data_IF_766729296822
#
_entry.id   IF_766729296822
#
_cell.length_a   1.000
_cell.length_b   1.000
_cell.length_c   1.000
_cell.angle_alpha   90.00
_cell.angle_beta   90.00
_cell.angle_gamma   90.00
#
_symmetry.space_group_name_H-M   'P 1'
#
loop_
_entity.id
_entity.type
_entity.pdbx_description
1 polymer ?
#
# COMPACT_ATOMS: atom_id res chain seq x y z
N UNK A 1 -19.74 0.00 38.19
CA UNK A 1 -20.19 0.37 37.36
C UNK A 1 -19.25 1.91 36.34
N UNK A 2 -18.37 2.59 37.63
CA UNK A 2 -17.79 3.39 36.91
C UNK A 2 -16.41 3.39 36.26
N UNK A 3 -15.99 2.14 36.38
CA UNK A 3 -14.26 1.82 35.17
C UNK A 3 -15.24 1.23 34.14
N UNK A 4 -16.79 0.56 34.39
CA UNK A 4 -16.97 -0.04 32.56
C UNK A 4 -17.15 1.42 32.07
N UNK A 5 -17.98 2.61 32.53
CA UNK A 5 -17.62 3.81 31.83
C UNK A 5 -16.20 4.22 31.21
N UNK A 6 -15.72 4.00 32.23
CA UNK A 6 -14.24 4.63 31.66
C UNK A 6 -13.41 3.48 30.86
N UNK A 7 -13.72 1.96 30.46
CA UNK A 7 -13.21 1.05 29.85
C UNK A 7 -13.83 1.87 28.39
N UNK A 8 -15.27 1.68 28.65
CA UNK A 8 -16.27 2.18 27.30
C UNK A 8 -15.81 3.41 26.75
N UNK A 9 -15.17 4.52 27.22
CA UNK A 9 -15.44 5.86 27.11
C UNK A 9 -13.17 5.64 26.60
N UNK A 10 -12.35 4.60 27.36
CA UNK A 10 -11.22 4.99 26.46
C UNK A 10 -11.01 3.85 25.51
N UNK A 11 -12.07 2.65 25.26
CA UNK A 11 -11.89 2.28 23.91
C UNK A 11 -12.78 2.44 23.08
N UNK A 12 -13.60 3.15 23.20
CA UNK A 12 -14.50 4.36 22.35
C UNK A 12 -13.52 5.59 21.51
N UNK A 13 -12.68 6.20 23.07
CA UNK A 13 -11.79 7.22 22.37
C UNK A 13 -10.63 6.91 21.47
N UNK A 14 -10.35 5.43 22.19
CA UNK A 14 -9.10 4.42 21.20
C UNK A 14 -9.52 3.99 19.88
N UNK A 15 -10.89 3.74 19.84
CA UNK A 15 -11.47 3.80 18.54
C UNK A 15 -11.43 4.53 17.61
N UNK A 16 -12.24 5.80 18.20
CA UNK A 16 -12.24 7.29 17.63
C UNK A 16 -10.83 7.94 17.19
N UNK A 17 -9.97 7.76 18.15
CA UNK A 17 -8.59 8.03 18.22
C UNK A 17 -7.54 7.37 17.53
N UNK A 18 -8.02 5.86 17.07
CA UNK A 18 -7.22 5.15 15.99
C UNK A 18 -7.96 5.54 14.62
N UNK A 19 -9.19 6.09 14.50
CA UNK A 19 -9.64 5.99 13.03
C UNK A 19 -8.47 7.80 13.05
N UNK A 20 -8.64 8.72 14.33
CA UNK A 20 -7.79 9.64 14.33
C UNK A 20 -6.53 9.75 14.19
N UNK A 21 -6.01 8.34 15.04
CA UNK A 21 -4.68 8.59 14.57
C UNK A 21 -4.23 8.45 13.36
N UNK A 22 -4.70 7.43 12.82
CA UNK A 22 -4.68 6.76 11.15
C UNK A 22 -4.70 8.37 10.69
N UNK A 23 -5.31 9.20 11.21
CA UNK A 23 -5.56 10.85 10.48
C UNK A 23 -4.52 11.75 11.32
N UNK A 24 -3.77 11.60 12.11
CA UNK A 24 -2.99 12.25 12.11
C UNK A 24 -1.24 11.80 12.21
N UNK A 25 -0.79 10.63 12.02
CA UNK A 25 0.34 9.95 11.38
C UNK A 25 0.09 10.32 10.01
N UNK A 26 0.49 11.76 9.89
CA UNK A 26 0.66 11.88 8.24
C UNK A 26 1.83 11.22 7.59
N UNK A 27 1.01 10.03 7.14
CA UNK A 27 1.47 9.23 5.85
C UNK A 27 0.22 10.00 5.17
N UNK A 28 0.71 10.97 4.36
CA UNK A 28 0.03 11.51 2.82
C UNK A 28 -0.77 11.08 2.83
N UNK A 29 -1.97 11.69 2.30
CA UNK A 29 -3.25 10.54 1.91
C UNK A 29 -2.91 10.08 0.79
N UNK A 30 -2.01 9.46 0.71
CA UNK A 30 -1.27 9.14 -1.26
C UNK A 30 -2.52 8.76 -2.08
N UNK A 31 -3.56 8.29 -1.81
CA UNK A 31 -4.68 8.30 -3.10
C UNK A 31 -5.52 9.76 -3.03
N UNK A 32 -5.91 10.36 -2.01
CA UNK A 32 -6.43 11.88 -2.26
C UNK A 32 -5.53 12.58 -3.05
N UNK A 33 -4.24 12.74 -3.26
CA UNK A 33 -2.86 13.32 -4.22
C UNK A 33 -3.18 12.78 -5.21
N UNK A 34 -3.56 11.33 -5.52
CA UNK A 34 -3.71 10.47 -6.45
C UNK A 34 -4.52 11.18 -7.50
N UNK A 35 -5.82 11.29 -6.67
CA UNK A 35 -6.82 11.46 -7.19
C UNK A 35 -7.31 13.17 -8.01
N UNK A 36 -6.20 13.99 -7.12
CA UNK A 36 -6.08 15.32 -7.11
C UNK A 36 -5.43 15.71 -8.68
N UNK A 37 -4.26 14.42 -9.16
CA UNK A 37 -3.58 14.46 -10.02
C UNK A 37 -3.97 14.06 -10.94
N UNK A 38 -4.83 13.07 -11.13
CA UNK A 38 -5.69 12.41 -12.07
C UNK A 38 -6.68 13.74 -12.64
N UNK A 39 -7.42 14.52 -11.65
CA UNK A 39 -8.25 15.45 -12.10
C UNK A 39 -7.32 16.54 -12.63
N UNK A 40 -6.28 16.76 -12.14
CA UNK A 40 -5.35 18.00 -12.97
C UNK A 40 -4.76 17.45 -14.41
N UNK A 41 -4.58 16.40 -14.31
CA UNK A 41 -4.47 15.61 -15.84
C UNK A 41 -5.60 15.83 -16.74
N UNK A 42 -6.63 15.52 -16.22
CA UNK A 42 -8.02 15.75 -17.17
C UNK A 42 -8.30 17.12 -17.46
N UNK A 43 -7.94 17.76 -16.51
CA UNK A 43 -7.76 19.36 -16.88
C UNK A 43 -6.81 20.01 -17.87
N UNK A 44 -5.44 18.93 -17.98
CA UNK A 44 -4.58 19.57 -18.93
C UNK A 44 -4.42 19.35 -20.74
N UNK A 45 -5.97 18.87 -20.93
CA UNK A 45 -6.15 18.90 -22.31
C UNK A 45 -6.24 19.98 -22.55
N UNK A 46 -7.06 21.11 -21.48
CA UNK A 46 -7.65 22.28 -21.61
C UNK A 46 -6.81 23.65 -21.96
N UNK A 47 -5.59 23.57 -20.86
CA UNK A 47 -4.99 24.69 -20.37
C UNK A 47 -3.22 24.35 -21.15
N UNK A 48 -2.80 23.25 -21.40
CA UNK A 48 -1.53 22.76 -22.18
C UNK A 48 -0.36 23.71 -21.22
N UNK A 49 -0.34 24.15 -19.25
CA UNK A 49 0.15 24.67 -18.47
C UNK A 49 0.31 23.38 -17.42
N UNK A 50 0.76 23.14 -16.72
CA UNK A 50 1.01 22.20 -15.38
C UNK A 50 0.94 22.96 -14.49
N UNK A 51 -0.36 23.08 -13.71
CA UNK A 51 -0.11 23.95 -12.49
C UNK A 51 0.47 22.98 -11.35
N UNK A 52 1.09 23.78 -10.44
CA UNK A 52 1.83 23.11 -9.47
C UNK A 52 0.80 21.70 -8.94
N UNK A 53 1.67 20.53 -9.04
CA UNK A 53 0.38 18.96 -8.73
C UNK A 53 0.84 18.79 -7.41
N UNK A 54 0.00 17.84 -7.12
CA UNK A 54 0.09 17.15 -5.59
C UNK A 54 1.16 15.61 -5.84
N UNK A 55 2.16 15.89 -5.08
CA UNK A 55 3.52 15.15 -5.16
C UNK A 55 2.53 13.59 -4.97
N UNK A 56 2.45 12.65 -5.89
CA UNK A 56 1.85 11.01 -5.86
C UNK A 56 3.07 10.30 -6.30
N UNK A 57 3.75 9.72 -5.55
CA UNK A 57 4.53 9.03 -5.90
C UNK A 57 5.49 9.18 -6.94
N UNK A 58 6.20 8.35 -8.11
CA UNK A 58 6.93 8.60 -8.83
C UNK A 58 6.25 9.27 -10.11
N UNK A 59 4.82 9.48 -10.22
CA UNK A 59 4.08 10.06 -11.24
C UNK A 59 4.33 11.24 -11.60
N UNK A 60 4.30 12.38 -10.08
CA UNK A 60 4.77 13.86 -10.52
C UNK A 60 5.77 13.70 -11.09
N UNK A 61 7.06 13.10 -11.17
CA UNK A 61 8.37 13.11 -11.63
C UNK A 61 8.34 12.80 -12.96
N UNK A 62 7.54 11.83 -13.25
CA UNK A 62 7.30 10.95 -15.16
C UNK A 62 6.86 12.15 -15.53
N UNK A 63 5.37 12.66 -15.04
CA UNK A 63 4.62 13.41 -15.48
C UNK A 63 5.21 14.75 -16.53
N UNK A 64 6.10 15.18 -15.24
CA UNK A 64 7.05 16.88 -15.33
C UNK A 64 7.61 16.55 -16.78
N UNK A 65 8.44 15.49 -16.90
CA UNK A 65 9.41 15.07 -17.38
C UNK A 65 9.27 15.21 -19.00
N UNK A 66 8.25 14.10 -18.67
CA UNK A 66 7.26 14.12 -20.50
C UNK A 66 6.65 15.13 -21.17
N UNK A 67 6.01 15.96 -20.33
CA UNK A 67 5.50 17.33 -20.38
C UNK A 67 6.66 18.30 -21.08
N UNK A 68 7.79 17.95 -20.42
CA UNK A 68 8.72 19.29 -20.90
C UNK A 68 9.50 18.23 -21.43
N UNK A 69 9.69 17.27 -22.69
CA UNK A 69 9.94 16.52 -23.74
C UNK A 69 9.28 17.02 -24.64
N UNK A 70 7.77 16.96 -23.99
CA UNK A 70 6.73 16.69 -25.20
C UNK A 70 6.94 18.15 -25.94
N UNK A 71 6.86 19.31 -24.89
CA UNK A 71 6.90 20.81 -25.58
C UNK A 71 8.17 20.83 -26.68
N UNK A 72 9.36 20.62 -25.88
CA UNK A 72 10.48 20.65 -26.54
C UNK A 72 10.29 19.99 -27.76
N UNK A 73 9.83 18.76 -28.15
CA UNK A 73 9.95 17.97 -29.23
C UNK A 73 8.30 18.41 -30.27
N UNK A 74 7.66 18.92 -30.18
CA UNK A 74 6.87 19.44 -30.41
C UNK A 74 4.94 18.18 -30.64
N UNK A 75 5.56 17.08 -29.76
CA UNK A 75 5.10 15.99 -29.99
C UNK A 75 3.62 15.99 -29.48
N UNK A 76 2.48 15.48 -29.89
CA UNK A 76 1.11 15.62 -29.31
C UNK A 76 0.58 15.11 -27.74
N UNK A 77 0.68 15.50 -26.79
CA UNK A 77 0.97 15.16 -25.62
C UNK A 77 -0.70 14.37 -25.21
N UNK A 78 -1.42 13.98 -25.91
CA UNK A 78 -2.94 13.62 -25.80
C UNK A 78 -2.94 12.25 -25.76
N UNK A 79 -2.50 11.24 -26.35
CA UNK A 79 -2.00 9.96 -26.13
C UNK A 79 -1.34 9.85 -24.83
N UNK A 80 -0.26 10.62 -24.78
CA UNK A 80 0.48 10.44 -23.60
C UNK A 80 -0.17 10.75 -21.91
N UNK A 81 -0.83 11.60 -22.04
CA UNK A 81 -1.58 12.13 -21.07
C UNK A 81 -2.83 10.91 -20.68
N UNK A 82 -3.43 10.12 -21.92
CA UNK A 82 -4.57 9.03 -22.09
C UNK A 82 -3.75 7.99 -21.41
N UNK A 83 -2.44 7.63 -22.06
CA UNK A 83 -1.47 6.33 -21.15
C UNK A 83 -1.51 6.42 -19.62
N UNK A 84 -1.17 7.73 -19.16
CA UNK A 84 -0.72 8.13 -17.81
C UNK A 84 -2.03 7.92 -16.71
N UNK A 85 -3.11 8.74 -17.30
CA UNK A 85 -4.16 8.35 -17.02
C UNK A 85 -5.06 7.36 -16.68
N UNK A 86 -4.98 6.10 -17.49
CA UNK A 86 -5.16 5.04 -17.28
C UNK A 86 -4.34 4.24 -16.24
N UNK A 87 -2.56 4.06 -16.39
CA UNK A 87 -2.21 3.91 -15.85
C UNK A 87 -2.25 4.45 -14.26
N UNK A 88 -2.54 5.41 -13.88
CA UNK A 88 -2.99 6.11 -12.94
C UNK A 88 -4.01 5.89 -11.73
N UNK A 89 -5.10 5.63 -12.73
CA UNK A 89 -6.41 5.01 -11.83
C UNK A 89 -6.11 4.07 -11.84
N UNK A 90 -5.37 2.70 -12.60
CA UNK A 90 -4.93 1.36 -11.83
C UNK A 90 -4.55 1.32 -10.61
N UNK A 91 -3.21 2.56 -10.67
CA UNK A 91 -2.45 2.49 -9.37
C UNK A 91 -2.64 2.97 -8.08
N UNK A 92 -4.21 3.93 -8.46
CA UNK A 92 -4.93 4.30 -7.16
C UNK A 92 -5.88 3.30 -7.16
N UNK A 93 -6.72 2.35 -7.97
CA UNK A 93 -7.45 0.88 -7.77
C UNK A 93 -6.76 0.21 -6.57
N UNK A 94 -5.65 -0.19 -6.58
CA UNK A 94 -4.34 -1.28 -6.30
C UNK A 94 -4.66 -0.62 -5.17
N UNK A 95 -4.13 0.42 -4.77
CA UNK A 95 -3.86 1.37 -3.52
C UNK A 95 -5.40 1.49 -2.64
N UNK A 96 -6.58 1.69 -3.11
CA UNK A 96 -7.53 1.44 -2.37
C UNK A 96 -7.64 0.49 -1.79
N UNK A 97 -7.82 -0.38 -2.67
CA UNK A 97 -7.72 -2.45 -2.31
C UNK A 97 -7.06 -2.78 -1.18
N UNK A 98 -5.77 -2.27 -1.16
CA UNK A 98 -4.71 -2.61 -0.04
C UNK A 98 -5.11 -1.90 0.95
N UNK A 99 -5.41 -0.52 0.94
CA UNK A 99 -6.04 -0.01 2.07
C UNK A 99 -7.46 -0.75 2.80
N UNK A 100 -8.27 -1.01 2.14
CA UNK A 100 -9.48 -1.53 2.30
C UNK A 100 -9.22 -3.25 3.04
N UNK A 101 -7.80 -3.64 2.50
CA UNK A 101 -7.34 -5.06 3.63
C UNK A 101 -6.52 -4.32 5.14
N UNK A 102 -6.12 -3.28 5.08
CA UNK A 102 -5.74 -3.24 6.38
C UNK A 102 -6.38 -2.52 7.43
N UNK A 103 -7.52 -1.56 6.71
CA UNK A 103 -8.61 -1.42 7.59
C UNK A 103 -9.80 -2.84 7.97
N UNK A 104 -9.84 -3.83 7.38
CA UNK A 104 -10.47 -4.40 7.61
C UNK A 104 -10.08 -6.06 8.52
N UNK A 105 -8.77 -5.43 8.37
CA UNK A 105 -8.21 -6.48 9.39
C UNK A 105 -8.02 -5.89 10.75
N UNK A 106 -7.71 -4.42 10.81
CA UNK A 106 -7.79 -3.25 12.33
C UNK A 106 -9.21 -3.31 13.01
N UNK A 107 -10.17 -3.46 12.20
CA UNK A 107 -11.57 -3.30 12.18
C UNK A 107 -11.75 -4.33 13.02
N UNK A 108 -11.33 -5.96 12.70
CA UNK A 108 -11.80 -7.14 13.16
C UNK A 108 -11.23 -7.39 14.69
N UNK A 109 -9.88 -6.97 14.47
CA UNK A 109 -8.97 -6.81 16.11
C UNK A 109 -9.57 -5.81 16.83
N UNK A 110 -10.45 -4.68 16.51
CA UNK A 110 -10.54 -3.36 17.38
C UNK A 110 -12.05 -4.47 18.10
N UNK A 111 -13.29 -5.21 16.70
CA UNK A 111 -14.11 -6.00 17.33
C UNK A 111 -13.71 -7.05 18.46
N UNK A 112 -13.01 -7.92 17.86
CA UNK A 112 -12.49 -9.02 19.22
C UNK A 112 -12.14 -8.45 20.31
N UNK A 113 -11.46 -7.31 20.49
CA UNK A 113 -10.91 -6.61 21.58
C UNK A 113 -12.10 -6.53 22.40
N UNK A 114 -13.60 -5.89 21.85
CA UNK A 114 -14.64 -5.14 22.43
C UNK A 114 -15.40 -6.53 22.75
N UNK A 115 -15.81 -7.39 22.13
CA UNK A 115 -16.24 -8.78 22.38
C UNK A 115 -15.59 -9.24 23.75
N UNK A 116 -14.16 -9.50 23.61
CA UNK A 116 -13.46 -10.00 24.94
C UNK A 116 -13.58 -9.28 26.15
N UNK A 117 -14.03 -8.13 26.02
CA UNK A 117 -13.48 -7.00 27.15
C UNK A 117 -15.19 -7.40 27.68
N UNK A 118 -16.08 -7.27 26.96
CA UNK A 118 -17.15 -7.19 27.18
C UNK A 118 -17.86 -8.58 27.88
N UNK A 119 -17.23 -9.76 27.30
CA UNK A 119 -17.42 -11.17 27.81
C UNK A 119 -16.69 -11.12 29.23
N UNK A 120 -15.22 -10.85 29.66
CA UNK A 120 -14.98 -10.34 30.73
C UNK A 120 -16.02 -9.70 31.60
N UNK A 121 -16.13 -8.74 31.55
CA UNK A 121 -17.00 -8.38 32.63
C UNK A 121 -18.41 -8.43 33.35
N UNK A 122 -19.21 -8.82 31.96
CA UNK A 122 -20.41 -9.97 31.90
C UNK A 122 -20.03 -10.77 33.52
N UNK A 123 -18.64 -11.94 32.87
CA UNK A 123 -18.52 -13.04 33.64
C UNK A 123 -18.14 -12.20 35.52
N UNK A 124 -17.88 -11.33 35.20
CA UNK A 124 -17.22 -10.69 36.23
C UNK A 124 -18.38 -10.60 37.56
N UNK A 125 -19.35 -9.19 36.68
CA UNK A 125 -20.34 -8.87 37.15
C UNK A 125 -21.04 -9.88 37.97
N UNK A 126 -21.87 -10.81 36.75
CA UNK A 126 -22.54 -12.28 37.07
C UNK A 126 -22.22 -13.28 38.08
N UNK A 127 -20.92 -13.20 38.26
CA UNK A 127 -20.18 -14.20 39.12
C UNK A 127 -19.86 -13.62 40.24
N UNK A 128 -20.44 -12.28 40.49
CA UNK A 128 -19.85 -11.59 41.39
C UNK A 128 -18.32 -11.58 42.17
N UNK A 129 -17.45 -11.95 41.04
CA UNK A 129 -15.56 -12.35 40.92
C UNK A 129 -15.36 -10.99 41.64
N UNK A 130 -14.09 -11.49 42.65
CA UNK A 130 -13.13 -10.41 42.69
C UNK A 130 -11.78 -10.48 41.50
N UNK A 131 -11.86 -9.70 40.81
CA UNK A 131 -10.75 -9.46 39.50
C UNK A 131 -9.64 -9.44 40.35
N UNK A 132 -8.30 -9.47 39.68
CA UNK A 132 -6.95 -9.01 39.43
C UNK A 132 -6.41 -8.04 38.68
N UNK A 133 -6.56 -6.72 39.24
CA UNK A 133 -6.34 -5.73 37.85
C UNK A 133 -5.09 -6.18 37.52
N UNK A 134 -4.43 -6.36 37.81
CA UNK A 134 -2.57 -7.13 37.23
C UNK A 134 -2.99 -7.73 36.34
N UNK A 135 -3.76 -8.71 36.34
CA UNK A 135 -3.81 -9.38 35.07
C UNK A 135 -4.77 -8.81 33.91
N UNK A 136 -5.94 -7.98 34.54
CA UNK A 136 -6.73 -7.12 33.43
C UNK A 136 -5.79 -6.58 32.49
N UNK A 137 -4.80 -5.71 33.42
CA UNK A 137 -4.03 -4.68 32.77
C UNK A 137 -2.89 -5.53 31.61
N UNK A 138 -2.66 -6.75 32.04
CA UNK A 138 -1.53 -7.45 31.26
C UNK A 138 -1.96 -7.80 29.87
N UNK A 139 -3.45 -8.07 30.01
CA UNK A 139 -4.17 -8.61 29.20
C UNK A 139 -4.55 -7.32 27.96
N UNK A 140 -5.14 -6.42 28.24
CA UNK A 140 -4.84 -5.06 27.71
C UNK A 140 -3.46 -4.66 27.04
N UNK A 141 -2.23 -4.57 27.61
CA UNK A 141 -1.68 -4.47 27.15
C UNK A 141 -0.77 -5.12 26.22
N UNK A 142 -1.05 -6.83 26.18
CA UNK A 142 -1.14 -7.84 25.01
C UNK A 142 -2.08 -8.23 23.71
N UNK A 143 -3.51 -7.35 23.93
CA UNK A 143 -3.53 -7.11 23.20
C UNK A 143 -3.51 -5.74 21.79
N UNK A 144 -3.14 -4.82 22.56
CA UNK A 144 -2.35 -3.54 22.10
C UNK A 144 -1.50 -3.80 21.41
N UNK A 145 -0.05 -4.60 22.26
CA UNK A 145 0.85 -4.82 21.47
C UNK A 145 0.63 -6.06 20.16
N UNK A 146 -0.43 -6.76 20.10
CA UNK A 146 -0.73 -7.30 19.06
C UNK A 146 -1.03 -6.41 18.01
N UNK A 147 -1.52 -5.05 17.85
CA UNK A 147 -2.09 -4.19 17.16
C UNK A 147 -0.84 -3.81 16.63
N UNK A 148 -0.03 -3.47 17.26
CA UNK A 148 1.01 -2.49 17.02
C UNK A 148 2.06 -3.36 16.29
N UNK A 149 2.12 -4.24 16.74
CA UNK A 149 3.13 -5.78 16.14
C UNK A 149 2.78 -6.01 14.82
N UNK A 150 1.44 -5.96 14.41
CA UNK A 150 0.56 -6.20 13.02
C UNK A 150 0.94 -4.69 12.31
N UNK A 151 1.25 -4.10 12.53
CA UNK A 151 0.83 -2.95 11.98
C UNK A 151 2.58 -2.28 11.14
N UNK A 152 3.23 -3.36 12.18
CA UNK A 152 4.86 -3.08 11.68
C UNK A 152 5.33 -4.45 10.56
N UNK A 153 4.23 -5.39 10.84
CA UNK A 153 4.65 -6.45 10.08
C UNK A 153 4.23 -5.85 8.79
N UNK A 154 2.92 -5.80 8.72
CA UNK A 154 2.36 -5.09 7.79
C UNK A 154 3.07 -4.20 6.38
N UNK A 155 3.58 -3.33 7.38
CA UNK A 155 4.58 -2.17 6.60
C UNK A 155 5.63 -2.74 5.96
N UNK A 156 5.98 -3.51 6.87
CA UNK A 156 7.85 -4.32 6.67
C UNK A 156 7.15 -5.09 4.99
N UNK A 157 6.08 -6.28 5.53
CA UNK A 157 5.55 -6.58 3.94
C UNK A 157 5.14 -6.16 2.91
N UNK A 158 4.48 -4.74 3.00
CA UNK A 158 4.20 -3.78 1.73
C UNK A 158 5.29 -3.29 1.06
N UNK A 159 6.27 -2.68 1.78
CA UNK A 159 7.10 -2.11 1.37
C UNK A 159 8.25 -3.76 0.85
N UNK A 160 8.54 -4.39 1.29
CA UNK A 160 9.59 -5.77 0.83
C UNK A 160 8.84 -6.29 -0.94
N UNK A 161 7.58 -6.09 -0.57
CA UNK A 161 7.27 -6.37 -1.63
C UNK A 161 6.58 -5.72 -3.17
N UNK A 162 6.45 -4.31 -2.79
CA UNK A 162 5.96 -3.51 -3.67
C UNK A 162 7.07 -2.13 -4.42
N UNK A 163 8.08 -2.11 -3.43
CA UNK A 163 9.18 -1.22 -3.34
C UNK A 163 9.82 -1.28 -4.53
N UNK A 164 10.19 -2.71 -5.07
CA UNK A 164 11.16 -2.51 -6.60
C UNK A 164 10.15 -2.63 -7.56
N UNK A 165 8.75 -2.29 -7.36
CA UNK A 165 7.69 -2.07 -8.54
C UNK A 165 7.64 -0.85 -8.86
N UNK A 166 7.55 0.21 -7.90
CA UNK A 166 7.98 1.64 -7.84
C UNK A 166 8.86 2.32 -8.75
N UNK A 167 9.78 1.54 -8.48
CA UNK A 167 11.37 1.76 -9.19
C UNK A 167 11.30 1.84 -10.36
N UNK A 168 11.01 0.30 -10.95
CA UNK A 168 10.63 -0.46 -12.19
C UNK A 168 9.96 0.65 -13.10
N UNK A 169 8.99 1.04 -12.76
CA UNK A 169 7.33 1.75 -13.17
C UNK A 169 8.03 3.14 -13.64
N UNK A 170 8.73 3.60 -12.25
CA UNK A 170 9.19 5.22 -12.68
C UNK A 170 10.10 5.08 -14.11
N UNK A 171 10.74 4.20 -14.07
CA UNK A 171 12.26 4.10 -15.50
C UNK A 171 11.57 3.60 -16.38
N UNK A 172 10.85 2.46 -16.48
CA UNK A 172 9.98 2.00 -17.76
C UNK A 172 8.93 2.89 -18.24
N UNK A 173 7.97 3.50 -17.46
CA UNK A 173 7.42 5.12 -18.22
C UNK A 173 7.43 5.97 -18.42
N UNK A 174 8.92 6.61 -17.83
CA UNK A 174 10.22 7.72 -18.48
C UNK A 174 11.03 7.03 -20.04
N UNK A 175 11.05 5.80 -19.86
CA UNK A 175 11.22 5.82 -21.29
C UNK A 175 10.18 5.42 -22.28
N UNK A 176 9.15 4.40 -21.95
CA UNK A 176 8.15 4.57 -22.81
C UNK A 176 7.82 5.67 -23.72
N UNK A 177 7.29 6.71 -22.45
CA UNK A 177 6.78 8.08 -22.51
C UNK A 177 7.66 9.18 -23.46
N UNK A 178 9.05 9.05 -22.69
CA UNK A 178 9.82 9.74 -23.59
C UNK A 178 10.06 9.54 -24.97
N UNK A 179 10.19 8.27 -25.65
CA UNK A 179 9.98 7.99 -26.46
C UNK A 179 8.96 8.07 -27.51
N UNK A 180 7.89 7.78 -26.97
CA UNK A 180 6.26 8.37 -27.65
C UNK A 180 6.30 10.19 -27.77
N UNK A 181 7.42 10.81 -27.07
CA UNK A 181 7.66 12.00 -27.18
C UNK A 181 8.54 12.61 -28.24
N UNK A 182 9.45 11.59 -28.78
CA UNK A 182 10.47 11.45 -29.99
C UNK A 182 11.92 11.67 -29.14
N UNK A 183 12.32 11.51 -28.02
CA UNK A 183 13.47 11.28 -27.80
C UNK A 183 14.53 10.21 -28.82
N UNK A 184 15.64 10.14 -28.82
CA UNK A 184 16.25 9.02 -29.19
C UNK A 184 16.53 8.28 -28.43
N UNK A 185 16.68 6.85 -28.75
CA UNK A 185 17.23 5.68 -28.07
C UNK A 185 18.56 6.02 -26.92
N UNK A 186 19.46 6.73 -27.75
CA UNK A 186 20.68 7.32 -27.19
C UNK A 186 20.37 7.61 -25.78
N UNK A 187 19.44 8.63 -26.38
CA UNK A 187 19.48 10.18 -24.90
C UNK A 187 18.70 9.35 -23.95
N UNK A 188 17.58 8.65 -24.35
CA UNK A 188 16.63 7.82 -23.31
C UNK A 188 17.30 7.15 -22.18
N UNK A 189 18.75 6.08 -22.76
CA UNK A 189 19.63 5.24 -22.19
C UNK A 189 19.90 5.92 -20.89
N UNK A 190 20.75 7.25 -21.62
CA UNK A 190 21.06 8.52 -20.54
C UNK A 190 20.54 8.95 -19.81
N UNK A 191 19.50 9.08 -19.97
CA UNK A 191 18.38 10.12 -19.17
C UNK A 191 18.10 9.22 -17.98
N UNK A 192 17.51 7.63 -18.36
CA UNK A 192 16.76 6.52 -17.26
C UNK A 192 17.73 5.88 -16.64
N UNK A 193 19.25 5.68 -17.27
CA UNK A 193 20.11 4.85 -16.52
C UNK A 193 19.29 3.96 -15.90
N UNK A 194 19.07 3.08 -16.52
CA UNK A 194 18.92 1.60 -15.88
C UNK A 194 19.83 0.73 -15.03
N UNK A 195 21.29 0.97 -15.38
CA UNK A 195 22.06 0.38 -14.40
C UNK A 195 21.76 0.85 -12.30
N UNK A 196 21.32 1.82 -12.26
CA UNK A 196 20.82 2.29 -10.36
C UNK A 196 19.73 1.25 -10.41
N UNK A 197 19.09 0.73 -11.60
CA UNK A 197 17.56 0.22 -10.49
C UNK A 197 18.88 -0.86 -9.77
N UNK A 198 18.84 -0.95 -8.35
CA UNK A 198 19.70 -2.50 -7.85
C UNK A 198 18.34 -3.36 -7.28
N UNK A 199 18.32 -4.14 -8.61
CA UNK A 199 17.45 -5.54 -8.61
C UNK A 199 18.18 -6.31 -8.10
N UNK A 200 17.88 -7.21 -6.60
CA UNK A 200 18.31 -8.49 -6.45
C UNK A 200 18.84 -9.40 -7.29
N UNK A 201 19.70 -9.72 -7.71
CA UNK A 201 19.73 -11.31 -8.54
C UNK A 201 19.14 -12.28 -8.04
N UNK A 202 18.13 -12.43 -9.05
CA UNK A 202 17.31 -13.58 -9.13
C UNK A 202 15.74 -13.06 -8.47
N UNK A 203 15.53 -11.89 -8.26
CA UNK A 203 13.93 -11.50 -8.81
C UNK A 203 13.44 -11.82 -9.67
N UNK A 204 11.80 -11.86 -9.77
CA UNK A 204 11.54 -12.18 -11.21
C UNK A 204 11.04 -10.91 -11.99
N UNK A 205 11.68 -9.02 -11.35
CA UNK A 205 11.92 -8.20 -12.19
C UNK A 205 13.14 -8.14 -12.85
N UNK A 206 14.26 -8.98 -12.71
CA UNK A 206 15.21 -9.19 -13.67
C UNK A 206 15.06 -9.33 -14.77
N UNK A 207 14.00 -10.33 -15.11
CA UNK A 207 13.41 -11.24 -16.45
C UNK A 207 13.45 -9.63 -17.94
N UNK A 208 12.35 -9.02 -16.99
CA UNK A 208 12.04 -7.68 -17.56
C UNK A 208 12.90 -6.59 -17.90
N UNK A 209 14.04 -6.42 -17.06
CA UNK A 209 14.83 -5.70 -17.08
C UNK A 209 15.75 -5.89 -18.31
N UNK A 210 16.24 -7.37 -18.48
CA UNK A 210 16.95 -7.69 -19.53
C UNK A 210 15.77 -8.32 -20.74
N UNK A 211 14.58 -8.25 -20.99
CA UNK A 211 14.23 -8.47 -21.64
C UNK A 211 13.93 -7.01 -22.53
N UNK A 212 13.85 -5.95 -21.41
CA UNK A 212 14.00 -4.56 -22.06
C UNK A 212 15.45 -3.97 -22.42
N UNK A 213 16.75 -4.44 -22.14
CA UNK A 213 18.10 -4.24 -22.81
C UNK A 213 17.84 -4.93 -23.91
N UNK A 214 17.20 -5.87 -24.33
CA UNK A 214 17.25 -6.80 -25.42
C UNK A 214 16.89 -6.16 -26.86
N UNK A 215 15.71 -5.46 -25.80
CA UNK A 215 14.87 -4.55 -26.74
C UNK A 215 15.39 -3.30 -27.42
N UNK A 216 16.05 -2.59 -26.30
CA UNK A 216 17.03 -1.48 -26.85
C UNK A 216 18.19 -1.68 -27.77
N UNK A 217 18.70 -3.05 -27.34
CA UNK A 217 19.87 -3.40 -28.22
C UNK A 217 19.47 -3.69 -29.74
N UNK A 218 18.63 -4.19 -29.52
CA UNK A 218 17.69 -4.74 -31.11
C UNK A 218 17.31 -3.08 -31.93
N UNK A 219 16.65 -2.41 -30.78
CA UNK A 219 16.34 -1.15 -31.54
C UNK A 219 18.15 -0.19 -32.40
N UNK A 220 18.86 -0.36 -31.83
CA UNK A 220 20.38 0.11 -31.84
C UNK A 220 21.22 -0.11 -33.30
N UNK A 221 20.53 -1.77 -32.85
CA UNK A 221 21.34 -2.36 -34.28
C UNK A 221 20.83 -2.50 -35.17
N UNK A 222 19.62 -2.22 -35.37
CA UNK A 222 18.17 -3.20 -36.45
C UNK A 222 17.60 -2.29 -36.76
N UNK A 223 17.18 -0.71 -36.22
CA UNK A 223 16.16 0.33 -36.29
C UNK A 223 14.90 -0.53 -36.86
N UNK A 224 14.16 -1.09 -35.71
CA UNK A 224 13.39 -2.08 -36.00
C UNK A 224 12.16 -0.81 -35.10
N UNK A 225 10.94 -0.73 -34.56
CA UNK A 225 9.90 -0.23 -33.92
C UNK A 225 9.83 -0.65 -32.74
N UNK A 226 9.99 -0.17 -31.96
CA UNK A 226 10.22 -0.78 -30.14
C UNK A 226 8.94 -0.75 -29.59
N UNK A 227 7.68 0.34 -30.50
CA UNK A 227 6.56 0.38 -29.19
C UNK A 227 5.88 -0.07 -29.06
N UNK A 228 5.10 -1.14 -29.75
CA UNK A 228 4.36 -2.02 -29.23
C UNK A 228 4.88 -3.27 -28.49
N UNK A 229 6.49 -3.39 -28.74
CA UNK A 229 7.04 -4.35 -27.39
C UNK A 229 7.20 -3.93 -26.29
N UNK A 230 7.74 -2.10 -25.61
CA UNK A 230 7.48 -1.66 -24.73
C UNK A 230 6.12 -1.72 -24.18
N UNK A 231 5.09 -1.42 -24.81
CA UNK A 231 3.89 -1.40 -24.17
C UNK A 231 3.57 -3.01 -23.94
N UNK A 232 3.62 -3.83 -24.30
CA UNK A 232 3.81 -5.24 -24.04
C UNK A 232 3.86 -5.46 -22.45
N UNK A 233 5.66 -4.97 -22.92
CA UNK A 233 6.38 -4.84 -21.40
C UNK A 233 5.75 -4.66 -19.79
N UNK A 234 4.94 -3.27 -20.78
CA UNK A 234 4.69 -2.76 -19.72
C UNK A 234 3.06 -3.32 -19.31
N UNK A 235 2.22 -4.33 -20.02
CA UNK A 235 1.07 -4.66 -19.46
C UNK A 235 1.27 -5.77 -18.95
N UNK A 236 2.50 -6.55 -19.39
CA UNK A 236 2.72 -7.93 -18.38
C UNK A 236 3.41 -7.22 -17.21
N UNK A 237 4.09 -6.24 -17.11
CA UNK A 237 4.67 -5.80 -15.53
C UNK A 237 3.43 -5.18 -14.88
N UNK A 238 2.78 -4.75 -14.82
CA UNK A 238 1.61 -4.59 -14.82
C UNK A 238 0.63 -6.44 -14.19
N UNK A 239 0.73 -7.01 -14.79
CA UNK A 239 0.23 -8.18 -14.89
C UNK A 239 0.67 -8.89 -13.71
N UNK A 240 2.50 -8.78 -13.49
CA UNK A 240 2.83 -9.03 -12.77
C UNK A 240 2.90 -8.66 -11.28
N UNK A 241 2.68 -7.14 -11.22
CA UNK A 241 2.68 -6.59 -10.02
C UNK A 241 0.84 -6.61 -9.88
N UNK A 242 -0.05 -7.07 -10.22
CA UNK A 242 -1.16 -7.41 -9.38
C UNK A 242 -1.61 -8.83 -9.22
N UNK A 243 -0.41 -9.78 -9.88
CA UNK A 243 -0.40 -11.03 -9.48
C UNK A 243 0.16 -10.74 -7.76
N UNK A 244 1.09 -10.30 -7.60
CA UNK A 244 2.06 -9.74 -6.38
C UNK A 244 1.13 -9.31 -5.33
N UNK A 245 0.38 -8.42 -5.93
CA UNK A 245 -0.86 -7.36 -4.72
C UNK A 245 -1.69 -8.94 -4.33
N UNK A 246 -2.11 -9.94 -5.25
CA UNK A 246 -3.35 -10.62 -4.96
C UNK A 246 -2.27 -11.59 -3.83
N UNK A 247 -0.94 -12.06 -3.83
CA UNK A 247 -0.44 -12.79 -3.29
C UNK A 247 -0.31 -12.20 -2.00
N UNK A 248 0.53 -10.86 -2.15
CA UNK A 248 0.02 -10.01 -0.57
C UNK A 248 -0.71 -10.08 -0.40
N UNK A 249 -2.34 -9.92 -0.58
CA UNK A 249 -3.62 -10.49 -0.16
C UNK A 249 -3.40 -11.52 0.84
N UNK A 250 -3.25 -12.58 0.09
CA UNK A 250 -3.38 -13.57 0.70
C UNK A 250 -2.12 -13.66 2.28
N UNK A 251 -1.44 -13.49 1.66
CA UNK A 251 -0.48 -13.61 3.17
C UNK A 251 -0.90 -12.34 4.13
N UNK A 252 -1.68 -11.10 3.85
CA UNK A 252 -1.90 -10.65 5.18
C UNK A 252 -3.15 -10.89 5.47
N UNK A 253 -3.97 -11.88 5.01
CA UNK A 253 -4.89 -12.60 5.60
C UNK A 253 -4.83 -13.53 5.95
N UNK A 254 -3.56 -14.60 6.30
CA UNK A 254 -2.75 -15.53 6.88
C UNK A 254 -2.15 -15.03 8.09
N UNK A 255 -0.89 -13.43 8.16
CA UNK A 255 -0.88 -13.09 9.00
C UNK A 255 -2.22 -12.50 10.40
N UNK A 256 -3.03 -11.91 9.34
CA UNK A 256 -4.35 -11.25 10.29
C UNK A 256 -4.82 -12.63 11.01
N UNK A 257 -5.24 -13.66 10.61
CA UNK A 257 -5.88 -15.16 11.22
C UNK A 257 -4.40 -15.36 12.43
N UNK A 258 -3.43 -15.39 12.16
CA UNK A 258 -2.43 -15.79 13.16
C UNK A 258 -2.20 -14.49 14.63
N UNK A 259 -2.54 -13.80 14.13
CA UNK A 259 -2.59 -12.63 15.47
C UNK A 259 -3.42 -12.61 15.87
N UNK A 260 -4.79 -13.05 15.47
CA UNK A 260 -5.99 -13.41 15.94
C UNK A 260 -5.86 -14.26 16.78
N UNK A 261 -5.97 -15.42 16.83
CA UNK A 261 -5.34 -16.49 17.25
C UNK A 261 -4.11 -16.14 18.70
N UNK A 262 -3.05 -15.66 18.38
CA UNK A 262 -1.75 -15.51 19.35
C UNK A 262 -1.87 -14.19 20.09
N UNK A 263 -3.25 -13.37 20.14
CA UNK A 263 -3.01 -12.12 20.92
C UNK A 263 -4.22 -11.74 21.22
N UNK A 264 -5.31 -12.29 20.41
CA UNK A 264 -6.82 -12.04 21.04
C UNK A 264 -7.56 -13.36 21.40
N UNK A 265 -7.37 -14.40 20.63
CA UNK A 265 -8.07 -15.78 21.49
C UNK A 265 -7.14 -15.88 22.69
N UNK A 266 -6.06 -16.06 22.76
CA UNK A 266 -5.27 -16.40 23.84
C UNK A 266 -5.69 -15.67 25.09
N UNK A 267 -6.03 -14.04 24.85
CA UNK A 267 -6.87 -13.39 25.89
C UNK A 267 -8.12 -13.76 26.66
N UNK A 268 -9.05 -13.99 25.81
CA UNK A 268 -10.02 -15.24 25.48
C UNK A 268 -10.00 -16.25 26.71
N UNK A 269 -8.96 -17.07 25.82
CA UNK A 269 -8.71 -17.96 26.85
C UNK A 269 -8.32 -18.25 28.14
N UNK A 270 -7.56 -16.83 28.39
CA UNK A 270 -6.55 -16.92 29.91
C UNK A 270 -7.61 -16.25 30.72
N UNK A 271 -8.75 -15.55 29.93
CA UNK A 271 -9.96 -14.96 31.05
C UNK A 271 -11.16 -15.72 31.37
N UNK A 272 -10.98 -16.88 30.01
CA UNK A 272 -11.71 -18.33 30.88
C UNK A 272 -11.44 -19.08 31.97
N UNK A 273 -10.16 -18.85 31.77
CA UNK A 273 -9.36 -19.74 32.72
C UNK A 273 -9.59 -19.23 34.05
N UNK A 274 -9.12 -17.98 34.29
CA UNK A 274 -8.89 -17.16 35.19
C UNK A 274 -10.51 -16.93 36.05
N UNK A 275 -11.40 -16.66 35.56
CA UNK A 275 -12.75 -16.82 35.84
C UNK A 275 -13.62 -18.13 36.50
N UNK A 276 -12.80 -19.35 35.55
CA UNK A 276 -13.13 -20.94 36.23
C UNK A 276 -12.47 -20.67 37.38
N UNK A 277 -11.43 -21.02 36.80
CA UNK A 277 -10.39 -21.32 38.01
C UNK A 277 -11.02 -20.59 39.66
N UNK A 278 -11.33 -19.25 39.39
CA UNK A 278 -12.39 -18.74 40.69
C UNK A 278 -13.44 -19.35 41.50
N UNK A 279 -14.13 -19.89 40.24
CA UNK A 279 -15.61 -20.99 40.86
C UNK A 279 -15.21 -22.01 41.26
N UNK A 280 -14.30 -22.71 41.19
CA UNK A 280 -13.87 -23.97 41.90
C UNK A 280 -12.92 -23.76 42.89
N UNK A 281 -12.92 -22.72 43.23
CA UNK A 281 -11.64 -22.49 44.60
C UNK A 281 -12.64 -21.19 45.29
#
# INVERSE_FOLDING_TARGET
MIFLYYVIIVVFIFSINSTKLNFKLKLPDNIDAGNQLFNKLLSLNQTRVLPKCAEYKFYNGVILQVIESSKTMGTPLIPIVNKLKKALLNDIKIEKEIRKLKSGAILSFIFSMVITWLFIFYCVEMLNLKTDMTTIVLLFIWQIFGLVTFGGAYKILLRKTLSCYESFFSKIYLFDLSHMAGLSVSELIKKVNFQSLNIQKGHKLSVYLERLSLLIDSKQRLGIKIGDDIELLVDELWGSYQHECEALKTKVTIMKFIWLCIFFLSTYLISLYTVLGKMIN
#
